data_IF_585625844215
#
_entry.id   IF_585625844215
#
_cell.length_a   1.000
_cell.length_b   1.000
_cell.length_c   1.000
_cell.angle_alpha   90.00
_cell.angle_beta   90.00
_cell.angle_gamma   90.00
#
_symmetry.space_group_name_H-M   'P 1'
#
loop_
_entity.id
_entity.type
_entity.pdbx_description
1 polymer ?
#
# COMPACT_ATOMS: atom_id res chain seq x y z
N UNK A 1 -52.65 4.53 -30.33
CA UNK A 1 -51.65 4.04 -30.35
C UNK A 1 -50.57 4.06 -29.31
N UNK A 2 -50.36 2.97 -30.00
CA UNK A 2 -49.22 2.08 -29.10
C UNK A 2 -47.66 2.43 -28.90
N UNK A 3 -46.83 3.27 -27.96
CA UNK A 3 -45.45 3.63 -27.92
C UNK A 3 -44.50 2.27 -27.36
N UNK A 4 -44.09 1.21 -27.93
CA UNK A 4 -43.14 0.44 -27.67
C UNK A 4 -42.05 1.14 -27.07
N UNK A 5 -41.42 1.52 -25.57
CA UNK A 5 -40.45 1.85 -25.65
C UNK A 5 -39.52 0.99 -25.87
N UNK A 6 -38.37 1.19 -26.12
CA UNK A 6 -37.40 -0.26 -26.33
C UNK A 6 -36.57 0.50 -24.68
N UNK A 7 -36.04 -0.40 -24.19
CA UNK A 7 -35.45 -0.01 -23.07
C UNK A 7 -33.57 -0.29 -23.72
N UNK A 8 -32.51 0.52 -24.18
CA UNK A 8 -31.53 0.26 -24.26
C UNK A 8 -30.63 0.11 -23.00
N UNK A 9 -30.50 -1.15 -22.97
CA UNK A 9 -29.65 -1.60 -21.96
C UNK A 9 -28.10 -1.68 -22.70
N UNK A 10 -27.30 -0.54 -22.20
CA UNK A 10 -26.08 -0.57 -22.47
C UNK A 10 -25.79 -1.27 -21.37
N UNK A 11 -25.02 -2.43 -21.86
CA UNK A 11 -24.03 -3.10 -21.15
C UNK A 11 -22.25 -2.29 -20.64
N UNK A 12 -22.71 -2.31 -19.56
CA UNK A 12 -21.40 -1.89 -18.95
C UNK A 12 -19.89 -3.37 -19.18
N UNK A 13 -19.32 -2.65 -20.12
CA UNK A 13 -18.10 -3.64 -20.70
C UNK A 13 -17.19 -2.56 -19.74
N UNK A 14 -17.32 -3.94 -18.23
CA UNK A 14 -16.06 -4.10 -17.14
C UNK A 14 -15.05 -3.97 -17.80
N UNK A 15 -13.89 -3.27 -17.70
CA UNK A 15 -12.57 -2.87 -18.58
C UNK A 15 -12.21 -3.89 -16.95
N UNK A 16 -11.31 -4.84 -17.09
CA UNK A 16 -10.70 -5.45 -16.94
C UNK A 16 -9.13 -5.14 -16.69
N UNK A 17 -8.99 -3.78 -16.25
CA UNK A 17 -7.52 -3.27 -15.89
C UNK A 17 -6.85 -4.98 -15.51
N UNK A 18 -5.50 -5.39 -16.67
CA UNK A 18 -5.22 -6.42 -16.10
C UNK A 18 -4.22 -6.45 -14.75
N UNK A 19 -4.27 -7.19 -13.23
CA UNK A 19 -3.63 -6.74 -12.15
C UNK A 19 -1.98 -6.56 -13.31
N UNK A 20 -1.59 -5.57 -13.26
CA UNK A 20 -0.07 -5.15 -14.34
C UNK A 20 0.80 -5.25 -13.15
N UNK A 21 1.80 -5.89 -14.19
CA UNK A 21 3.13 -6.28 -14.14
C UNK A 21 4.30 -5.65 -13.10
N UNK A 22 3.86 -4.64 -12.49
CA UNK A 22 4.44 -4.35 -11.03
C UNK A 22 4.64 -5.27 -10.53
N UNK A 23 6.09 -5.23 -10.03
CA UNK A 23 7.21 -6.26 -8.88
C UNK A 23 7.79 -4.71 -8.41
N UNK A 24 7.32 -4.69 -6.81
CA UNK A 24 8.40 -4.01 -5.76
C UNK A 24 9.53 -4.39 -6.04
N UNK A 25 10.14 -5.79 -6.55
CA UNK A 25 11.67 -6.13 -6.54
C UNK A 25 11.62 -5.61 -8.26
N UNK A 26 11.43 -4.96 -8.86
CA UNK A 26 12.03 -4.08 -10.15
C UNK A 26 12.31 -3.07 -10.00
N UNK A 27 12.40 -1.92 -8.98
CA UNK A 27 12.98 -1.06 -8.44
C UNK A 27 14.86 -1.86 -8.67
N UNK A 28 15.39 -0.52 -9.07
CA UNK A 28 16.88 -0.80 -9.45
C UNK A 28 17.52 -1.36 -7.42
N UNK A 29 19.06 -1.22 -7.81
CA UNK A 29 19.00 -2.20 -6.62
C UNK A 29 19.73 -0.61 -5.55
N UNK A 30 20.12 0.24 -5.91
CA UNK A 30 19.88 1.32 -4.87
C UNK A 30 18.83 2.05 -4.12
N UNK A 31 17.31 1.91 -5.21
CA UNK A 31 16.04 2.43 -4.77
C UNK A 31 15.55 1.09 -3.63
N UNK A 32 16.07 -0.43 -4.07
CA UNK A 32 15.93 -1.21 -2.86
C UNK A 32 16.49 -0.91 -1.47
N UNK A 33 18.20 -0.79 -1.42
CA UNK A 33 18.67 -0.34 -0.47
C UNK A 33 18.49 0.60 0.41
N UNK A 34 18.19 1.56 -0.31
CA UNK A 34 17.55 2.50 0.27
C UNK A 34 16.32 2.94 1.04
N UNK A 35 15.37 2.38 0.45
CA UNK A 35 13.88 1.55 0.90
C UNK A 35 14.16 0.57 2.12
N UNK A 36 14.61 -0.38 1.78
CA UNK A 36 15.26 -1.08 3.65
C UNK A 36 15.94 -0.65 4.62
N UNK A 37 16.71 0.35 3.56
CA UNK A 37 17.23 1.68 5.33
C UNK A 37 16.19 2.49 5.76
N UNK A 38 15.31 3.12 5.15
CA UNK A 38 13.99 3.10 5.44
C UNK A 38 12.77 2.78 6.31
N UNK A 39 12.86 1.46 5.92
CA UNK A 39 12.07 0.25 6.49
C UNK A 39 12.60 -0.26 7.99
N UNK A 40 14.42 -0.20 8.22
CA UNK A 40 14.60 -0.50 9.20
C UNK A 40 14.78 0.43 10.42
N UNK A 41 15.07 1.82 9.91
CA UNK A 41 15.08 2.87 10.39
C UNK A 41 13.99 3.55 10.96
N UNK A 42 12.85 3.13 10.71
CA UNK A 42 11.31 3.71 10.59
C UNK A 42 11.46 2.56 11.83
N UNK A 43 11.59 1.37 11.92
CA UNK A 43 11.44 0.39 12.97
C UNK A 43 11.73 0.67 13.90
N UNK A 44 13.55 0.75 13.94
CA UNK A 44 13.93 0.99 15.15
C UNK A 44 13.65 2.63 15.61
N UNK A 45 13.35 3.45 15.10
CA UNK A 45 12.56 4.94 16.05
C UNK A 45 11.55 4.54 16.55
N UNK A 46 10.23 3.83 15.97
CA UNK A 46 8.94 3.36 16.42
C UNK A 46 9.22 2.59 17.84
N UNK A 47 10.20 1.70 17.59
CA UNK A 47 10.37 0.55 18.93
C UNK A 47 11.00 1.78 20.21
N UNK A 48 11.72 2.70 20.01
CA UNK A 48 12.64 3.54 20.81
C UNK A 48 14.24 3.02 20.38
N UNK A 49 14.71 2.66 19.89
CA UNK A 49 16.10 2.27 19.04
C UNK A 49 16.10 0.85 18.68
N UNK A 50 17.68 0.51 18.08
CA UNK A 50 17.73 -0.84 17.71
C UNK A 50 17.51 -1.75 18.46
N UNK A 51 18.47 -1.46 19.88
CA UNK A 51 18.04 -2.70 20.98
C UNK A 51 16.59 -3.13 21.56
N UNK A 52 15.31 -2.27 21.00
CA UNK A 52 14.53 -2.10 21.40
C UNK A 52 13.50 -2.64 20.00
N UNK A 53 13.95 -3.49 19.14
CA UNK A 53 13.47 -3.28 17.56
C UNK A 53 14.38 -4.71 17.09
N UNK A 54 14.21 -6.38 17.79
CA UNK A 54 14.71 -7.47 17.54
C UNK A 54 14.82 -7.88 16.11
N UNK A 55 13.43 -7.52 15.48
CA UNK A 55 13.09 -7.99 14.21
C UNK A 55 13.08 -6.68 13.47
N UNK A 56 13.86 -6.03 13.37
CA UNK A 56 13.95 -5.00 12.18
C UNK A 56 14.74 -5.78 11.64
N UNK A 57 14.28 -5.71 10.27
CA UNK A 57 15.19 -6.17 9.01
C UNK A 57 14.44 -6.04 8.18
N UNK A 58 15.13 -5.75 6.50
CA UNK A 58 14.64 -5.54 5.19
C UNK A 58 15.77 -6.36 4.33
N UNK A 59 15.07 -7.06 3.72
CA UNK A 59 15.93 -7.88 2.53
C UNK A 59 16.05 -6.99 1.20
N UNK A 60 17.56 -6.43 0.89
CA UNK A 60 17.58 -5.99 -0.42
C UNK A 60 16.89 -6.39 -1.82
N UNK A 61 16.98 -7.91 -1.35
CA UNK A 61 16.71 -8.58 -3.32
C UNK A 61 15.48 -8.99 -3.17
N UNK A 62 14.88 -9.39 -2.33
CA UNK A 62 13.38 -9.77 -2.57
C UNK A 62 12.27 -8.69 -1.64
N UNK A 63 12.47 -7.37 -0.56
CA UNK A 63 11.82 -6.60 -0.07
C UNK A 63 11.45 -7.16 0.86
N UNK A 64 11.29 -8.56 1.40
CA UNK A 64 10.95 -9.30 2.37
C UNK A 64 11.63 -8.38 3.85
N UNK A 65 10.40 -8.23 4.77
CA UNK A 65 10.79 -7.36 5.43
C UNK A 65 9.74 -7.41 6.62
N UNK A 66 10.48 -7.13 8.32
CA UNK A 66 9.74 -7.15 9.46
C UNK A 66 9.77 -6.24 10.35
N UNK A 67 9.53 -5.86 11.37
CA UNK A 67 9.19 -5.06 12.54
C UNK A 67 8.36 -5.94 13.68
N UNK A 68 9.52 -5.94 15.09
CA UNK A 68 8.62 -6.24 15.82
C UNK A 68 9.25 -5.33 16.98
N UNK A 69 8.85 -4.72 17.73
CA UNK A 69 9.64 -4.19 19.05
C UNK A 69 9.21 -5.07 20.76
N UNK A 70 10.47 -5.06 21.66
CA UNK A 70 9.92 -5.81 22.76
C UNK A 70 9.20 -5.47 23.95
N UNK A 71 8.48 -4.53 23.58
CA UNK A 71 8.03 -3.53 24.97
C UNK A 71 6.84 -3.18 24.18
N UNK A 72 6.04 -3.01 23.06
CA UNK A 72 5.29 -2.55 22.58
C UNK A 72 5.00 -2.87 20.89
N UNK A 73 3.42 -3.09 21.02
CA UNK A 73 3.44 -3.08 19.04
C UNK A 73 3.87 -1.92 18.57
N UNK A 74 3.90 -2.13 17.36
CA UNK A 74 4.40 -0.81 16.70
C UNK A 74 3.03 -0.19 16.58
N UNK A 75 3.23 1.45 16.46
CA UNK A 75 2.68 2.50 16.57
C UNK A 75 1.76 2.78 15.07
N UNK A 76 2.33 1.84 14.05
CA UNK A 76 2.11 2.38 12.36
C UNK A 76 1.20 1.20 11.71
N UNK A 77 0.42 1.12 11.19
CA UNK A 77 -0.47 0.71 10.26
C UNK A 77 0.26 0.08 9.49
N UNK A 78 -0.08 -1.00 8.94
CA UNK A 78 1.00 -2.08 8.11
C UNK A 78 1.10 -1.22 6.40
N UNK A 79 0.00 -0.71 6.37
CA UNK A 79 0.51 -0.01 5.19
C UNK A 79 0.69 1.69 5.03
N UNK A 80 1.56 1.85 5.86
CA UNK A 80 2.25 3.27 6.40
C UNK A 80 3.19 2.58 6.59
N UNK A 81 3.87 1.66 6.25
CA UNK A 81 5.35 1.16 6.41
C UNK A 81 6.18 1.48 4.65
N UNK A 82 7.38 1.88 5.30
CA UNK A 82 8.33 2.49 3.74
C UNK A 82 7.81 0.95 2.57
N UNK A 83 8.21 -0.28 2.70
CA UNK A 83 7.84 -0.75 1.88
C UNK A 83 6.38 -1.02 1.23
N UNK A 84 5.67 -1.63 2.19
CA UNK A 84 4.38 -1.54 1.68
C UNK A 84 3.43 -0.33 0.79
N UNK A 85 3.98 0.73 1.32
CA UNK A 85 3.86 2.44 0.48
C UNK A 85 4.87 2.84 -0.40
N UNK A 86 5.99 1.76 -0.80
CA UNK A 86 6.22 2.17 -2.40
C UNK A 86 5.92 0.96 -3.00
N UNK A 87 5.46 -0.48 -2.68
CA UNK A 87 4.98 -0.89 -3.40
C UNK A 87 3.49 -0.39 -3.99
N UNK A 88 2.42 -0.18 -3.44
CA UNK A 88 1.24 0.78 -3.36
C UNK A 88 1.57 2.11 -4.34
N UNK A 89 2.22 2.67 -4.26
CA UNK A 89 2.77 3.66 -4.66
C UNK A 89 3.32 3.09 -6.28
N UNK A 90 4.18 2.51 -6.66
CA UNK A 90 4.94 1.89 -7.78
C UNK A 90 3.91 1.17 -8.60
N UNK A 91 2.86 0.33 -8.05
CA UNK A 91 1.41 -0.51 -8.44
C UNK A 91 0.44 0.98 -9.00
N UNK A 92 0.39 1.60 -8.25
CA UNK A 92 -0.37 3.06 -9.05
C UNK A 92 0.36 3.73 -10.57
N UNK A 93 1.59 3.81 -9.88
CA UNK A 93 2.61 4.63 -11.28
C UNK A 93 2.12 4.02 -12.37
N UNK A 94 2.41 2.07 -12.18
CA UNK A 94 2.36 0.78 -13.02
C UNK A 94 0.85 1.27 -13.95
N UNK A 95 -0.26 1.22 -12.90
CA UNK A 95 -1.68 1.27 -14.04
C UNK A 95 -2.13 2.04 -14.14
N UNK A 96 -1.34 3.53 -13.83
CA UNK A 96 -1.67 5.20 -14.49
C UNK A 96 -0.87 4.60 -15.74
N UNK A 97 0.61 4.05 -15.91
CA UNK A 97 1.34 4.36 -17.39
C UNK A 97 0.19 3.30 -17.96
N UNK A 98 -0.45 2.67 -18.22
CA UNK A 98 -0.96 1.29 -18.84
C UNK A 98 -2.13 2.42 -18.80
N UNK A 99 -2.62 3.18 -18.47
CA UNK A 99 -4.03 3.57 -18.99
C UNK A 99 -3.43 4.43 -20.30
N UNK A 100 -2.30 5.06 -20.36
CA UNK A 100 -2.04 5.32 -21.60
C UNK A 100 -1.82 4.72 -22.59
N UNK A 101 -1.74 3.21 -22.82
CA UNK A 101 -1.18 2.51 -24.17
C UNK A 101 -2.85 1.42 -24.40
N UNK A 102 -3.03 1.49 -23.30
CA UNK A 102 -4.70 0.59 -23.87
C UNK A 102 -5.55 1.64 -24.86
N UNK A 103 -5.98 0.85 -25.49
CA UNK A 103 -7.40 1.61 -26.41
C UNK A 103 -8.63 1.75 -25.31
N UNK A 104 -8.96 2.43 -25.30
CA UNK A 104 -10.18 2.39 -24.38
C UNK A 104 -10.56 3.86 -23.52
N UNK A 105 -11.16 3.76 -22.22
CA UNK A 105 -12.18 5.31 -21.94
C UNK A 105 -10.78 5.22 -20.91
N UNK A 106 -9.45 6.08 -21.32
CA UNK A 106 -8.31 6.56 -20.48
C UNK A 106 -8.64 6.99 -19.26
N UNK A 107 -10.01 8.02 -18.92
CA UNK A 107 -10.23 9.06 -18.36
C UNK A 107 -10.60 7.39 -17.06
N UNK A 108 -11.68 7.11 -17.03
CA UNK A 108 -12.14 5.82 -16.95
C UNK A 108 -11.11 4.87 -16.14
N UNK A 109 -10.09 4.45 -16.31
CA UNK A 109 -8.79 3.75 -16.61
C UNK A 109 -8.35 4.69 -14.96
N UNK A 110 -7.89 5.98 -15.23
CA UNK A 110 -7.13 6.38 -14.32
C UNK A 110 -8.08 6.86 -12.75
N UNK A 111 -9.47 6.69 -13.05
CA UNK A 111 -9.89 6.99 -11.59
C UNK A 111 -9.83 5.67 -10.93
N UNK A 112 -10.50 3.76 -12.49
CA UNK A 112 -9.98 2.99 -11.24
C UNK A 112 -8.81 2.58 -10.69
N UNK A 113 -7.98 3.41 -10.99
CA UNK A 113 -6.55 3.51 -10.24
C UNK A 113 -6.14 3.96 -9.47
N UNK A 114 -6.75 5.11 -9.22
CA UNK A 114 -6.93 5.45 -8.02
C UNK A 114 -7.67 5.24 -6.94
N UNK A 115 -8.89 4.74 -7.38
CA UNK A 115 -9.69 3.72 -6.44
C UNK A 115 -9.09 2.62 -6.05
N UNK A 116 -8.45 1.74 -6.92
CA UNK A 116 -7.77 0.66 -6.26
C UNK A 116 -6.86 0.91 -5.74
N UNK A 117 -5.71 1.58 -5.84
CA UNK A 117 -4.25 2.12 -5.28
C UNK A 117 -4.21 3.20 -4.46
N UNK A 118 -5.10 3.18 -3.29
CA UNK A 118 -5.33 4.39 -2.70
C UNK A 118 -3.85 4.38 -1.13
N UNK A 119 -3.15 4.43 -1.72
CA UNK A 119 -1.91 4.14 -0.80
C UNK A 119 -1.62 4.93 0.26
N UNK A 120 -1.13 4.28 1.89
CA UNK A 120 -0.73 4.89 3.01
C UNK A 120 -2.59 5.52 3.28
N UNK A 121 -3.24 4.74 3.12
CA UNK A 121 -4.58 4.67 3.77
C UNK A 121 -5.00 2.99 3.77
N UNK A 122 -5.77 2.90 4.99
CA UNK A 122 -6.83 1.75 5.30
C UNK A 122 -7.45 1.14 4.05
N UNK A 123 -7.26 2.06 2.97
CA UNK A 123 -8.16 1.34 1.54
C UNK A 123 -7.19 0.83 0.89
N UNK A 124 -5.57 0.93 1.17
CA UNK A 124 -4.84 0.53 0.36
C UNK A 124 -4.84 -1.27 0.01
N UNK A 125 -4.16 -1.79 -1.29
CA UNK A 125 -3.98 -3.13 -1.45
C UNK A 125 -3.30 -3.73 -0.12
N UNK A 126 -2.88 -4.77 0.12
CA UNK A 126 -2.59 -5.47 1.00
C UNK A 126 -0.89 -5.80 0.69
N UNK A 127 -0.38 -5.08 0.80
CA UNK A 127 1.45 -5.86 0.45
C UNK A 127 1.74 -6.67 1.12
N UNK A 128 1.84 -7.67 0.34
CA UNK A 128 2.42 -9.51 1.32
C UNK A 128 4.11 -9.28 1.15
N UNK A 129 4.18 -8.37 1.32
CA UNK A 129 6.18 -8.24 1.62
C UNK A 129 6.48 -8.55 2.82
N UNK A 130 5.48 -8.58 3.80
CA UNK A 130 5.76 -9.04 5.45
C UNK A 130 6.11 -10.39 6.07
N UNK A 131 7.27 -10.24 6.22
CA UNK A 131 7.95 -11.60 6.26
C UNK A 131 7.95 -12.25 8.10
N UNK A 132 8.20 -12.79 8.75
CA UNK A 132 8.66 -13.80 9.63
C UNK A 132 9.99 -13.32 10.08
N UNK A 133 11.04 -13.92 8.92
CA UNK A 133 12.46 -13.95 8.85
C UNK A 133 13.02 -13.61 7.36
N UNK A 134 14.57 -12.87 7.58
CA UNK A 134 15.11 -12.50 6.63
C UNK A 134 15.41 -13.10 5.14
N UNK A 135 15.77 -14.34 5.69
CA UNK A 135 15.66 -15.34 4.30
C UNK A 135 14.33 -15.72 3.75
N UNK A 136 13.59 -15.40 4.25
CA UNK A 136 12.27 -16.31 3.40
C UNK A 136 11.46 -14.88 2.51
N UNK A 137 11.33 -15.65 1.35
CA UNK A 137 10.82 -14.49 0.11
C UNK A 137 9.21 -14.23 0.67
N UNK A 138 8.41 -13.45 0.48
CA UNK A 138 7.86 -12.93 0.19
C UNK A 138 6.41 -13.72 -0.51
N UNK A 139 4.90 -13.70 -0.05
CA UNK A 139 4.31 -13.70 -1.11
C UNK A 139 3.97 -13.16 -2.47
N UNK A 140 4.50 -12.40 -3.09
CA UNK A 140 4.26 -11.17 -3.93
C UNK A 140 2.91 -11.46 -4.77
N UNK A 141 1.69 -12.59 -4.58
CA UNK A 141 0.56 -12.30 -5.23
C UNK A 141 -0.51 -13.18 -3.84
N UNK A 142 -1.26 -12.30 -3.84
CA UNK A 142 -2.22 -12.76 -3.20
C UNK A 142 -3.93 -12.15 -3.55
N UNK A 143 -4.98 -12.75 -2.75
CA UNK A 143 -5.92 -11.66 -3.10
C UNK A 143 -6.45 -10.80 -2.86
N UNK A 144 -7.34 -10.18 -3.77
CA UNK A 144 -7.06 -8.08 -3.83
C UNK A 144 -8.44 -8.06 -2.45
N UNK A 145 -7.37 -8.29 -1.42
CA UNK A 145 -8.01 -7.32 -0.44
C UNK A 145 -7.56 -6.24 0.32
N UNK A 146 -8.39 -5.15 0.74
CA UNK A 146 -7.88 -4.23 1.43
C UNK A 146 -7.41 -4.40 2.90
N UNK A 147 -6.58 -3.62 3.62
CA UNK A 147 -6.42 -3.76 5.49
C UNK A 147 -7.71 -3.81 5.54
N UNK A 148 -8.94 -3.01 5.51
CA UNK A 148 -9.94 -2.83 6.29
C UNK A 148 -10.75 -3.91 5.78
N UNK A 149 -10.35 -5.30 5.84
CA UNK A 149 -11.22 -6.33 5.37
C UNK A 149 -12.48 -5.95 4.63
N UNK A 150 -12.35 -4.81 4.14
CA UNK A 150 -13.62 -4.89 2.46
C UNK A 150 -13.42 -5.23 1.74
N UNK A 151 -13.19 -7.10 1.61
CA UNK A 151 -13.03 -7.60 0.02
C UNK A 151 -13.52 -6.60 -1.18
N UNK A 152 -12.44 -6.23 -1.61
CA UNK A 152 -12.84 -5.49 -2.93
C UNK A 152 -13.17 -6.64 -4.11
N UNK A 153 -13.63 -7.26 -3.25
CA UNK A 153 -14.23 -8.28 -3.98
C UNK A 153 -15.86 -8.38 -3.44
N UNK A 154 -16.40 -7.19 -3.94
CA UNK A 154 -17.85 -7.72 -4.61
C UNK A 154 -17.55 -7.33 -5.90
N UNK A 155 -17.17 -7.86 -6.58
CA UNK A 155 -17.19 -8.43 -8.12
C UNK A 155 -18.41 -9.38 -8.00
N UNK A 156 -19.56 -8.86 -7.45
CA UNK A 156 -20.98 -9.61 -8.24
C UNK A 156 -21.05 -8.61 -9.32
N UNK A 157 -21.71 -9.24 -10.58
CA UNK A 157 -22.58 -10.62 -10.75
C UNK A 157 -22.41 -10.94 -11.97
N UNK A 158 -21.62 -12.33 -12.23
CA UNK A 158 -22.23 -13.34 -13.59
C UNK A 158 -21.29 -14.34 -13.92
N UNK A 159 -21.43 -15.80 -13.19
CA UNK A 159 -21.88 -16.35 -13.69
C UNK A 159 -20.99 -17.66 -13.15
N UNK A 160 -21.95 -19.17 -12.52
CA UNK A 160 -21.32 -19.98 -12.82
C UNK A 160 -20.37 -20.77 -11.77
N UNK A 161 -21.12 -21.06 -10.68
CA UNK A 161 -20.92 -22.59 -9.65
C UNK A 161 -19.81 -23.36 -10.89
N UNK A 162 -18.89 -23.81 -9.93
CA UNK A 162 -18.84 -25.34 -9.73
C UNK A 162 -17.83 -26.08 -8.72
N UNK A 163 -17.69 -25.72 -7.50
CA UNK A 163 -17.55 -27.17 -6.97
C UNK A 163 -15.74 -26.67 -6.48
N UNK A 164 -16.08 -26.36 -4.72
CA UNK A 164 -15.36 -26.80 -3.58
C UNK A 164 -16.43 -27.35 -2.84
N UNK A 165 -16.58 -28.65 -2.66
CA UNK A 165 -17.62 -29.47 -1.47
C UNK A 165 -16.09 -29.62 -0.39
N UNK A 166 -17.27 -29.42 0.66
CA UNK A 166 -17.50 -29.50 2.37
C UNK A 166 -15.84 -29.72 2.91
N UNK A 167 -15.91 -28.94 3.80
CA UNK A 167 -14.83 -29.59 4.91
C UNK A 167 -16.00 -30.18 6.00
N UNK A 168 -15.92 -31.05 6.49
CA UNK A 168 -16.94 -31.20 7.46
C UNK A 168 -16.96 -31.10 9.01
N UNK A 169 -17.51 -31.63 9.98
CA UNK A 169 -17.75 -31.87 11.24
C UNK A 169 -18.60 -30.61 12.09
N UNK A 170 -19.83 -31.07 11.96
CA UNK A 170 -20.15 -31.20 13.85
C UNK A 170 -19.56 -30.67 14.65
N UNK A 171 -20.68 -29.81 15.06
CA UNK A 171 -21.29 -29.85 16.52
C UNK A 171 -21.97 -28.67 16.90
N UNK A 172 -23.18 -27.94 17.46
CA UNK A 172 -24.20 -28.60 18.48
C UNK A 172 -23.80 -27.13 19.35
N UNK A 173 -24.64 -26.29 19.37
CA UNK A 173 -24.64 -25.02 20.26
C UNK A 173 -26.04 -24.32 20.40
N UNK A 174 -26.71 -24.25 21.19
CA UNK A 174 -28.34 -23.49 21.52
C UNK A 174 -27.92 -22.47 22.22
N UNK A 175 -28.57 -20.63 21.66
CA UNK A 175 -29.32 -20.21 22.66
C UNK A 175 -28.27 -19.25 23.59
N UNK A 176 -28.29 -18.09 23.83
CA UNK A 176 -28.65 -17.26 24.67
C UNK A 176 -28.59 -15.47 25.19
N UNK A 177 -30.17 -14.98 25.02
CA UNK A 177 -30.03 -14.00 25.26
C UNK A 177 -29.04 -12.51 25.19
N UNK A 178 -30.35 -11.66 24.79
CA UNK A 178 -30.20 -10.07 24.52
C UNK A 178 -29.89 -10.02 26.02
N UNK A 179 -29.35 -9.03 26.63
CA UNK A 179 -29.07 -7.87 27.98
C UNK A 179 -28.70 -6.74 27.45
N UNK A 180 -29.43 -5.57 27.51
CA UNK A 180 -29.42 -4.17 27.62
C UNK A 180 -28.62 -3.89 29.03
N UNK A 181 -27.89 -3.30 29.31
CA UNK A 181 -27.39 -2.26 30.59
C UNK A 181 -26.99 -0.89 29.75
N UNK A 182 -27.88 0.02 29.77
CA UNK A 182 -27.52 1.41 29.91
C UNK A 182 -26.07 1.81 31.33
N UNK A 183 -26.09 2.98 30.80
CA UNK A 183 -24.86 3.40 32.17
C UNK A 183 -24.61 4.31 31.20
N UNK A 184 -25.25 5.50 31.51
CA UNK A 184 -24.64 7.32 31.67
C UNK A 184 -23.54 7.58 32.88
N UNK A 185 -22.79 8.17 32.07
CA UNK A 185 -21.75 9.46 33.09
C UNK A 185 -20.84 10.18 32.49
N UNK A 186 -21.63 11.43 32.69
CA UNK A 186 -20.87 12.43 32.89
C UNK A 186 -19.51 12.82 33.42
N UNK A 187 -18.32 13.52 32.66
CA UNK A 187 -17.87 14.27 33.43
C UNK A 187 -17.20 15.24 32.67
N UNK A 188 -17.18 16.75 32.93
CA UNK A 188 -16.92 17.82 32.34
C UNK A 188 -15.67 18.29 33.15
N UNK A 189 -14.16 19.29 32.12
CA UNK A 189 -13.79 20.10 32.64
C UNK A 189 -12.61 20.65 31.24
N UNK A 190 -12.87 21.41 31.10
CA UNK A 190 -12.96 22.94 31.78
C UNK A 190 -11.12 23.23 31.03
N UNK A 191 -10.95 24.44 29.98
CA UNK A 191 -10.18 25.48 30.65
C UNK A 191 -8.56 25.27 30.19
N UNK A 192 -7.50 26.32 29.00
CA UNK A 192 -6.11 27.05 29.63
C UNK A 192 -5.67 26.80 28.24
N UNK A 193 -5.60 28.10 27.32
CA UNK A 193 -5.18 29.33 27.24
C UNK A 193 -3.81 28.97 28.18
N UNK A 194 -2.60 29.41 27.36
CA UNK A 194 -1.51 30.04 27.07
C UNK A 194 -0.85 30.53 25.79
N UNK A 195 -0.94 31.77 25.90
CA UNK A 195 0.32 32.23 24.59
C UNK A 195 1.56 32.13 24.89
N UNK A 196 2.50 31.74 24.39
CA UNK A 196 3.72 31.96 24.54
C UNK A 196 5.02 32.40 23.55
N UNK A 197 5.15 33.44 22.99
CA UNK A 197 6.00 33.92 21.90
C UNK A 197 7.39 33.14 22.11
N UNK A 198 7.77 33.05 21.24
CA UNK A 198 9.89 33.06 21.06
C UNK A 198 10.13 32.83 19.31
N UNK A 199 10.86 34.23 19.38
CA UNK A 199 11.18 34.37 18.21
C UNK A 199 12.60 33.59 18.39
N UNK A 200 12.96 32.71 17.26
CA UNK A 200 14.17 32.54 17.19
C UNK A 200 15.35 33.07 16.33
N UNK A 201 15.94 34.27 15.95
CA UNK A 201 16.12 34.63 15.20
C UNK A 201 17.86 33.70 14.75
N UNK A 202 18.67 33.70 13.92
CA UNK A 202 20.05 33.40 13.37
C UNK A 202 20.01 32.05 13.30
N UNK A 203 20.72 31.07 12.17
CA UNK A 203 21.93 32.12 11.61
C UNK A 203 22.04 31.20 10.19
N UNK A 204 22.72 32.31 9.02
CA UNK A 204 22.87 31.84 7.74
C UNK A 204 23.70 31.08 7.89
N UNK A 205 23.44 30.13 6.92
CA UNK A 205 25.01 28.90 6.84
C UNK A 205 25.01 28.83 5.60
N UNK A 206 25.54 29.88 4.55
CA UNK A 206 25.80 29.47 2.89
C UNK A 206 26.85 28.43 2.63
N UNK A 207 26.10 26.82 2.50
CA UNK A 207 26.68 25.98 1.79
C UNK A 207 27.43 26.20 1.08
N UNK A 208 28.04 26.54 0.28
CA UNK A 208 29.00 26.89 -0.83
C UNK A 208 29.13 25.23 -1.68
N UNK A 209 28.00 24.66 -2.19
CA UNK A 209 28.43 23.05 -3.38
C UNK A 209 29.31 23.43 -4.31
N UNK A 210 30.54 23.22 -4.87
CA UNK A 210 31.33 23.60 -5.15
C UNK A 210 31.13 22.18 -6.12
N UNK A 211 30.91 22.66 -7.33
CA UNK A 211 30.16 21.79 -8.57
C UNK A 211 31.50 21.21 -8.73
N UNK A 212 32.51 20.52 -9.16
CA UNK A 212 33.26 19.96 -10.02
C UNK A 212 32.69 19.18 -10.84
N UNK A 213 32.75 19.82 -12.32
CA UNK A 213 32.84 18.99 -13.23
C UNK A 213 33.86 17.22 -13.25
N UNK A 214 33.05 16.57 -13.51
CA UNK A 214 33.30 15.36 -14.72
C UNK A 214 31.76 14.99 -15.25
N UNK A 215 31.69 15.81 -16.55
CA UNK A 215 32.53 15.19 -17.45
C UNK A 215 31.52 14.09 -18.91
N UNK A 216 30.58 14.78 -19.67
CA UNK A 216 30.63 14.62 -20.64
C UNK A 216 31.40 13.51 -21.87
N UNK A 217 31.46 12.56 -21.23
CA UNK A 217 31.93 11.85 -22.94
C UNK A 217 30.93 11.33 -23.65
N UNK A 218 30.47 11.63 -24.65
CA UNK A 218 29.41 10.62 -25.67
C UNK A 218 30.21 10.09 -26.62
N UNK A 219 30.41 9.09 -26.56
CA UNK A 219 30.77 8.39 -27.44
C UNK A 219 29.40 7.47 -28.52
N UNK A 220 29.73 8.07 -29.66
CA UNK A 220 28.40 7.68 -30.57
C UNK A 220 29.22 6.69 -31.49
N UNK A 221 29.17 5.61 -31.51
CA UNK A 221 30.07 4.46 -32.76
C UNK A 221 28.86 4.30 -33.29
N UNK A 222 28.62 4.97 -34.68
CA UNK A 222 28.20 4.82 -35.65
C UNK A 222 28.97 3.12 -36.81
N UNK A 223 28.00 2.44 -36.36
CA UNK A 223 28.61 0.81 -37.40
C UNK A 223 27.56 0.77 -38.34
N UNK A 224 28.18 1.48 -39.63
CA UNK A 224 27.77 0.93 -40.87
C UNK A 224 28.11 -0.56 -40.90
N UNK A 225 27.03 -0.86 -41.65
CA UNK A 225 26.92 -2.72 -42.33
C UNK A 225 25.81 -2.90 -42.83
N UNK A 226 26.47 -2.66 -44.73
CA UNK A 226 26.13 -3.14 -45.83
C UNK A 226 24.65 -2.52 -46.39
#
# INVERSE_FOLDING_TARGET
>A
MKFTATALFAAATAIVVSADTWKITSLDSGSRSNLCALQISTCQNNCGGPDQAPMAFCNTTTLGWGCGCLKKTPDFDTWNWPVPAADCKGSNEACVANCNVESGDRSACFVNCQDTHKCNTEDAPVSYTETSDVDTAPRYVGPAVSYNGDNLGDLNDGNDRSNLVASTDDSSGSNGSSDASDSSSKKSSDSSDSEDDKDSKSSDAVSVFKTAGLGLAASIAAAMVF
#
